data_IF_998476824225
#
_entry.id   IF_998476824225
#
_cell.length_a   1.000
_cell.length_b   1.000
_cell.length_c   1.000
_cell.angle_alpha   90.00
_cell.angle_beta   90.00
_cell.angle_gamma   90.00
#
_symmetry.space_group_name_H-M   'P 1'
#
loop_
_entity.id
_entity.type
_entity.pdbx_description
1 polymer ?
#
# COMPACT_ATOMS: atom_id res chain seq x y z
N UNK A 1 2.19 -17.65 -11.38
CA UNK A 1 1.08 -16.62 -10.91
C UNK A 1 1.23 -16.29 -9.57
N UNK A 2 1.92 -15.13 -9.58
CA UNK A 2 2.68 -14.53 -7.84
C UNK A 2 0.98 -14.24 -6.93
N UNK A 3 1.31 -15.29 -5.96
CA UNK A 3 0.28 -14.99 -5.14
C UNK A 3 0.34 -13.91 -4.30
N UNK A 4 0.65 -13.05 -4.34
CA UNK A 4 0.81 -11.70 -3.88
C UNK A 4 -0.32 -10.58 -4.64
N UNK A 5 -0.18 -10.73 -5.97
CA UNK A 5 -1.28 -9.94 -6.64
C UNK A 5 -2.57 -9.75 -5.97
N UNK A 6 -3.42 -10.59 -5.63
CA UNK A 6 -4.67 -9.94 -5.05
C UNK A 6 -4.56 -9.26 -3.28
N UNK A 7 -3.11 -9.49 -3.00
CA UNK A 7 -3.20 -8.74 -1.88
C UNK A 7 -2.64 -7.43 -1.64
N UNK A 8 -1.54 -7.28 -2.60
CA UNK A 8 -1.48 -5.82 -3.37
C UNK A 8 -2.71 -4.92 -3.63
N UNK A 9 -3.50 -5.63 -4.23
CA UNK A 9 -4.61 -5.02 -4.81
C UNK A 9 -5.74 -3.92 -3.67
N UNK A 10 -5.44 -5.49 -2.72
CA UNK A 10 -6.58 -5.29 -1.27
C UNK A 10 -5.53 -3.76 -0.79
N UNK A 11 -4.61 -4.13 0.00
CA UNK A 11 -3.31 -3.13 0.33
C UNK A 11 -4.12 -1.84 -0.39
N UNK A 12 -3.35 -1.74 -1.73
CA UNK A 12 -4.07 -0.59 -2.17
C UNK A 12 -5.32 0.00 -2.23
N UNK A 13 -6.35 -0.43 -2.40
CA UNK A 13 -7.50 0.07 -2.24
C UNK A 13 -8.02 0.33 -0.88
N UNK A 14 -7.44 -0.03 0.08
CA UNK A 14 -7.51 0.13 1.60
C UNK A 14 -6.78 1.55 1.39
N UNK A 15 -5.23 1.47 1.36
CA UNK A 15 -4.73 2.91 1.41
C UNK A 15 -5.06 4.05 0.71
N UNK A 16 -6.05 3.58 -0.69
CA UNK A 16 -6.93 4.71 -1.14
C UNK A 16 -7.86 5.11 -0.86
N UNK A 17 -8.76 4.73 0.59
CA UNK A 17 -9.62 5.35 1.29
C UNK A 17 -9.19 5.84 2.52
N UNK A 18 -7.91 5.42 3.21
CA UNK A 18 -7.72 5.88 4.10
C UNK A 18 -6.88 6.62 4.19
N UNK A 19 -5.82 6.92 3.27
CA UNK A 19 -5.06 8.38 2.92
C UNK A 19 -5.42 9.67 2.25
N UNK A 20 -5.98 10.39 2.30
CA UNK A 20 -6.41 11.72 1.65
C UNK A 20 -5.35 12.09 0.39
N UNK A 21 -6.31 11.52 -0.79
CA UNK A 21 -5.90 12.03 -2.17
C UNK A 21 -6.65 13.20 -2.54
N UNK A 22 -6.11 14.25 -3.11
CA UNK A 22 -6.78 15.68 -3.23
C UNK A 22 -6.73 15.53 -4.66
N UNK A 23 -7.83 15.87 -5.60
CA UNK A 23 -8.16 15.60 -6.87
C UNK A 23 -8.48 14.59 -7.72
N UNK A 24 -7.99 13.06 -7.14
CA UNK A 24 -8.05 12.05 -7.80
C UNK A 24 -9.19 11.16 -7.49
N UNK A 25 -9.31 10.48 -8.49
CA UNK A 25 -10.88 9.49 -8.15
C UNK A 25 -10.39 8.57 -7.30
N UNK A 26 -11.42 7.87 -6.71
CA UNK A 26 -10.58 6.64 -5.73
C UNK A 26 -10.13 5.35 -6.61
N UNK A 27 -10.37 4.98 -7.71
CA UNK A 27 -10.46 3.85 -8.55
C UNK A 27 -8.45 4.66 -8.96
N UNK A 28 -8.60 5.66 -9.02
CA UNK A 28 -7.33 6.33 -9.91
C UNK A 28 -5.58 5.79 -8.66
N UNK A 29 -6.40 6.19 -7.51
CA UNK A 29 -5.95 6.42 -6.50
C UNK A 29 -5.50 4.91 -5.84
N UNK A 30 -6.75 3.86 -6.56
CA UNK A 30 -6.05 2.50 -5.80
C UNK A 30 -4.94 1.73 -6.90
N UNK A 31 -5.43 2.47 -8.35
CA UNK A 31 -4.12 1.92 -9.10
C UNK A 31 -2.89 3.14 -9.36
N UNK A 32 -3.10 3.97 -8.79
CA UNK A 32 -1.62 4.31 -8.29
C UNK A 32 -0.53 3.85 -7.20
N UNK A 33 -1.32 3.43 -6.14
CA UNK A 33 -1.00 2.85 -5.03
C UNK A 33 -0.25 1.18 -5.26
N UNK A 34 -1.04 0.68 -6.18
CA UNK A 34 -0.69 -0.90 -6.98
C UNK A 34 0.41 -0.64 -7.83
N UNK A 35 0.86 0.24 -8.38
CA UNK A 35 2.10 0.56 -9.09
C UNK A 35 2.62 0.91 -8.05
N UNK A 36 2.96 1.74 -7.36
CA UNK A 36 4.08 2.15 -6.44
C UNK A 36 4.06 0.97 -5.41
N UNK A 37 2.95 -0.24 -5.05
CA UNK A 37 3.76 -0.81 -4.03
C UNK A 37 4.20 -2.51 -4.87
N UNK A 38 3.90 -2.29 -6.20
CA UNK A 38 5.14 -3.77 -6.78
C UNK A 38 6.14 -3.66 -7.09
N UNK A 39 6.16 -1.80 -7.64
CA UNK A 39 7.62 -1.41 -8.48
C UNK A 39 8.53 -0.96 -7.11
N UNK A 40 7.92 -1.09 -5.51
CA UNK A 40 8.74 -0.21 -4.13
C UNK A 40 9.06 -2.22 -3.77
N UNK A 41 8.42 -3.17 -3.83
CA UNK A 41 8.77 -4.41 -3.08
C UNK A 41 9.51 -5.58 -4.73
N UNK A 42 9.31 -4.82 -6.17
CA UNK A 42 10.63 -5.31 -7.23
C UNK A 42 12.48 -4.58 -7.27
N UNK A 43 12.24 -3.05 -6.50
CA UNK A 43 13.07 -2.49 -6.17
C UNK A 43 13.89 -2.28 -5.06
N UNK A 44 13.74 -3.86 -4.27
CA UNK A 44 14.06 -3.64 -2.90
C UNK A 44 13.36 -2.68 -1.68
N UNK A 45 12.59 -1.55 -1.54
CA UNK A 45 12.54 0.09 -1.33
C UNK A 45 10.67 -0.25 -0.85
N UNK A 46 10.22 -1.44 -0.85
CA UNK A 46 9.27 -1.64 0.12
C UNK A 46 8.94 -1.85 1.45
N UNK A 47 10.14 -1.48 2.29
CA UNK A 47 10.20 -1.01 3.70
C UNK A 47 10.26 0.47 4.13
N UNK A 48 10.74 1.00 3.17
CA UNK A 48 10.60 2.32 3.63
C UNK A 48 9.64 3.16 3.15
N UNK A 49 9.05 2.53 2.23
CA UNK A 49 7.22 2.51 1.90
C UNK A 49 6.44 2.09 3.23
N UNK A 50 6.73 1.30 3.33
CA UNK A 50 6.05 0.87 4.70
C UNK A 50 5.46 1.32 6.11
N UNK A 51 7.03 1.98 5.87
CA UNK A 51 7.54 3.02 7.34
C UNK A 51 6.45 4.37 6.86
N UNK A 52 6.77 4.77 6.01
CA UNK A 52 5.87 5.74 5.23
C UNK A 52 4.68 6.05 5.30
N UNK A 53 4.22 4.61 5.09
CA UNK A 53 2.68 4.52 5.07
C UNK A 53 1.91 4.76 6.45
N UNK A 54 2.82 3.85 7.47
CA UNK A 54 2.30 4.04 9.12
C UNK A 54 2.48 5.19 9.45
N UNK A 55 3.32 6.04 9.49
CA UNK A 55 3.15 7.67 9.83
C UNK A 55 2.26 8.77 9.33
N UNK A 56 1.47 7.95 7.90
CA UNK A 56 0.68 8.47 7.39
C UNK A 56 -0.76 8.09 7.81
N UNK A 57 -0.80 7.13 8.10
CA UNK A 57 -1.99 6.16 8.87
C UNK A 57 -2.62 6.03 10.06
N UNK A 58 -1.55 6.91 10.74
CA UNK A 58 -1.10 7.06 12.12
C UNK A 58 -2.30 6.00 13.07
N UNK A 59 -2.58 4.66 13.46
CA UNK A 59 -3.70 4.46 14.27
C UNK A 59 -4.50 3.94 13.46
N UNK A 60 -4.72 3.07 12.97
CA UNK A 60 -5.16 2.03 11.45
C UNK A 60 -4.26 0.65 11.95
N UNK A 61 -5.23 -0.27 12.67
CA UNK A 61 -4.26 -1.34 12.83
C UNK A 61 -4.35 -2.33 12.01
N UNK A 62 -5.39 -1.82 10.97
CA UNK A 62 -5.63 -2.55 9.27
C UNK A 62 -4.28 -2.36 8.12
N UNK A 63 -3.84 -0.76 8.45
CA UNK A 63 -2.87 -0.68 7.96
C UNK A 63 -1.72 -1.03 8.06
N UNK A 64 -1.51 -0.89 10.05
CA UNK A 64 -0.49 -1.68 10.55
C UNK A 64 -0.10 -2.90 9.78
N UNK A 65 -0.96 -3.80 9.98
CA UNK A 65 -0.97 -5.40 9.87
C UNK A 65 -0.68 -5.60 7.93
N UNK A 66 -0.65 -4.57 7.11
CA UNK A 66 -1.11 -4.83 5.78
C UNK A 66 0.60 -4.08 5.70
N UNK A 67 1.16 -3.38 6.36
CA UNK A 67 2.68 -2.51 5.98
C UNK A 67 3.18 -4.17 6.56
N UNK A 68 3.06 -4.87 7.55
CA UNK A 68 3.65 -5.94 7.78
C UNK A 68 3.89 -7.22 6.94
N UNK A 69 2.52 -7.58 6.39
CA UNK A 69 2.50 -8.13 4.98
C UNK A 69 3.24 -7.80 3.82
N UNK A 70 3.13 -6.76 3.76
CA UNK A 70 3.94 -6.10 2.56
C UNK A 70 5.70 -6.43 2.85
N UNK A 71 6.13 -6.20 4.11
CA UNK A 71 7.67 -6.26 4.53
C UNK A 71 8.00 -7.76 4.58
N UNK A 72 7.05 -8.80 4.99
CA UNK A 72 7.41 -10.05 5.09
C UNK A 72 7.21 -10.56 4.03
N UNK A 73 8.85 -11.21 3.84
CA UNK A 73 9.64 -11.94 3.05
C UNK A 73 9.39 -13.57 2.99
#
# INVERSE_FOLDING_TARGET
MSRNEPQITEIASHLAATLPTEGAEHAESVQAWRHTLRYARQSDAIEPIAQMIRRDAQGDPLTERYCDELTAR
#
